data_IF_942329645842
#
_entry.id   IF_942329645842
#
_cell.length_a   1.000
_cell.length_b   1.000
_cell.length_c   1.000
_cell.angle_alpha   90.00
_cell.angle_beta   90.00
_cell.angle_gamma   90.00
#
_symmetry.space_group_name_H-M   'P 1'
#
loop_
_entity.id
_entity.type
_entity.pdbx_description
1 polymer ?
#
# COMPACT_ATOMS: atom_id res chain seq x y z
N UNK A 1 8.85 -20.64 -17.85
CA UNK A 1 9.31 -19.52 -17.53
C UNK A 1 9.02 -18.79 -15.93
N UNK A 2 10.00 -19.04 -14.87
CA UNK A 2 9.63 -18.85 -13.95
C UNK A 2 9.91 -17.29 -14.01
N UNK A 3 9.69 -16.23 -12.98
CA UNK A 3 10.05 -14.89 -12.70
C UNK A 3 11.53 -14.84 -11.55
N UNK A 4 12.36 -14.07 -11.65
CA UNK A 4 13.29 -13.67 -10.43
C UNK A 4 13.09 -12.82 -10.10
N UNK A 5 13.09 -12.70 -8.97
CA UNK A 5 12.88 -11.52 -7.75
C UNK A 5 14.05 -11.32 -6.51
N UNK A 6 14.37 -10.54 -6.33
CA UNK A 6 15.79 -9.93 -5.68
C UNK A 6 15.38 -8.61 -4.66
N UNK A 7 15.79 -9.25 -3.31
CA UNK A 7 15.10 -7.78 -2.63
C UNK A 7 16.61 -7.80 -1.64
N UNK A 8 16.49 -6.02 -1.80
CA UNK A 8 17.55 -5.22 -0.89
C UNK A 8 17.67 -4.46 0.19
N UNK A 9 18.04 -5.06 1.56
CA UNK A 9 17.96 -4.90 2.44
C UNK A 9 19.10 -4.14 3.08
N UNK A 10 19.26 -2.83 3.27
CA UNK A 10 20.31 -2.15 4.07
C UNK A 10 20.67 -2.78 5.07
N UNK A 11 22.72 -2.79 4.84
CA UNK A 11 23.21 -3.69 6.30
C UNK A 11 22.83 -5.17 6.29
N UNK A 12 21.79 -5.86 4.58
CA UNK A 12 21.85 -6.62 5.08
C UNK A 12 22.28 -7.58 3.83
N UNK A 13 23.54 -8.41 3.91
CA UNK A 13 23.75 -9.16 2.72
C UNK A 13 23.03 -10.77 2.17
N UNK A 14 22.74 -10.74 0.84
CA UNK A 14 22.46 -11.74 0.92
C UNK A 14 23.46 -12.39 -0.31
N UNK A 15 22.89 -13.89 -0.96
CA UNK A 15 23.72 -14.56 -1.57
C UNK A 15 23.91 -14.43 -3.32
N UNK A 16 22.66 -13.45 -3.73
CA UNK A 16 22.21 -13.59 -5.52
C UNK A 16 23.42 -13.42 -6.04
N UNK A 17 23.91 -14.32 -7.24
CA UNK A 17 24.69 -13.71 -7.94
C UNK A 17 24.51 -13.58 -9.65
N UNK A 18 23.40 -13.12 -8.99
CA UNK A 18 22.48 -12.05 -10.43
C UNK A 18 24.03 -11.06 -10.70
N UNK A 19 23.88 -10.88 -12.33
CA UNK A 19 25.38 -9.60 -11.97
C UNK A 19 24.38 -8.65 -12.31
N UNK A 20 23.14 -8.22 -12.30
CA UNK A 20 22.44 -6.82 -12.06
C UNK A 20 22.20 -6.65 -10.79
N UNK A 21 22.08 -7.95 -9.89
CA UNK A 21 21.60 -7.81 -8.17
C UNK A 21 22.53 -8.42 -7.73
N UNK A 22 24.20 -8.38 -7.81
CA UNK A 22 24.76 -9.67 -7.16
C UNK A 22 24.99 -9.32 -4.94
N UNK A 23 24.77 -10.08 -4.27
CA UNK A 23 24.98 -9.84 -2.67
C UNK A 23 23.42 -9.08 -2.54
N UNK A 24 22.36 -9.81 -3.41
CA UNK A 24 21.53 -9.31 -3.14
C UNK A 24 20.01 -10.86 -2.33
N UNK A 25 19.22 -10.49 -1.86
CA UNK A 25 18.67 -11.86 -1.43
C UNK A 25 17.39 -12.43 -2.86
N UNK A 26 17.63 -13.66 -3.00
CA UNK A 26 16.94 -14.23 -4.27
C UNK A 26 15.58 -14.54 -3.71
N UNK A 27 14.36 -13.58 -3.88
CA UNK A 27 12.77 -14.21 -3.62
C UNK A 27 12.21 -15.38 -4.31
N UNK A 28 11.85 -16.48 -3.76
CA UNK A 28 11.33 -17.45 -4.22
C UNK A 28 9.24 -17.29 -4.43
N UNK A 29 9.24 -16.30 -3.49
CA UNK A 29 7.92 -15.92 -3.30
C UNK A 29 7.94 -14.71 -2.26
N UNK A 30 7.23 -14.11 -2.64
CA UNK A 30 6.91 -12.71 -1.53
C UNK A 30 5.05 -12.58 -1.68
N UNK A 31 4.39 -11.86 0.09
CA UNK A 31 3.16 -11.50 0.18
C UNK A 31 3.23 -10.28 0.66
N UNK A 32 3.01 -8.85 0.19
CA UNK A 32 2.67 -7.49 0.38
C UNK A 32 1.14 -7.47 0.71
N UNK A 33 0.71 -6.68 1.66
CA UNK A 33 -0.85 -6.76 2.06
C UNK A 33 -0.75 -4.91 2.36
N UNK A 34 -1.65 -3.95 1.67
CA UNK A 34 -1.21 -2.71 2.41
C UNK A 34 -3.46 -2.41 2.34
N UNK A 35 -3.49 -1.82 3.88
CA UNK A 35 -5.18 -1.64 4.45
C UNK A 35 -5.41 -0.52 3.89
N UNK A 36 -6.39 0.17 3.73
CA UNK A 36 -6.78 1.27 4.04
C UNK A 36 -7.54 1.35 5.45
N UNK A 37 -6.94 2.23 6.55
CA UNK A 37 -7.41 2.30 7.91
C UNK A 37 -8.76 3.87 7.60
N UNK A 38 -10.19 3.56 7.50
CA UNK A 38 -11.40 4.45 7.53
C UNK A 38 -11.01 5.64 6.89
N UNK A 39 -10.93 6.19 5.62
CA UNK A 39 -11.09 7.63 5.32
C UNK A 39 -11.86 8.19 6.49
N UNK A 40 -11.30 9.17 7.46
CA UNK A 40 -12.07 10.18 8.46
C UNK A 40 -12.40 11.40 8.13
N UNK A 41 -12.46 11.08 6.31
CA UNK A 41 -12.79 12.99 5.83
C UNK A 41 -14.46 13.19 6.46
N UNK A 42 -14.67 13.64 8.11
CA UNK A 42 -15.65 14.18 8.29
C UNK A 42 -15.38 15.72 7.66
N UNK A 43 -16.17 16.04 6.56
CA UNK A 43 -16.71 17.47 5.97
C UNK A 43 -18.22 17.39 6.59
N UNK A 44 -18.12 18.23 7.47
CA UNK A 44 -19.94 18.60 7.91
C UNK A 44 -19.54 19.59 7.04
N UNK A 45 -20.41 19.31 5.44
CA UNK A 45 -21.01 20.70 5.01
C UNK A 45 -21.84 19.90 3.26
N UNK A 46 -22.64 19.72 4.18
CA UNK A 46 -24.23 20.74 4.07
C UNK A 46 -24.99 20.43 5.30
N UNK A 47 -25.39 21.46 5.74
CA UNK A 47 -25.93 21.71 6.78
C UNK A 47 -27.34 21.04 5.89
N UNK A 48 -27.96 20.18 5.92
CA UNK A 48 -29.29 19.35 5.71
C UNK A 48 -30.36 20.22 6.67
N UNK A 49 -30.78 21.38 6.72
CA UNK A 49 -31.64 21.73 7.24
C UNK A 49 -32.83 21.08 6.34
N UNK A 50 -33.32 20.10 7.19
CA UNK A 50 -34.63 19.70 6.79
C UNK A 50 -35.77 20.84 7.60
N UNK A 51 -35.37 22.25 7.43
CA UNK A 51 -36.74 23.21 7.74
C UNK A 51 -37.66 23.05 6.82
N UNK A 52 -39.11 21.95 7.76
CA UNK A 52 -40.53 21.73 7.13
C UNK A 52 -40.93 23.10 7.55
N UNK A 53 -40.82 24.08 6.41
CA UNK A 53 -41.62 25.39 6.27
C UNK A 53 -42.33 25.29 5.55
N UNK A 54 -43.78 25.37 5.55
CA UNK A 54 -44.60 25.42 4.66
C UNK A 54 -45.49 26.33 4.81
N UNK A 55 -45.08 27.20 3.69
CA UNK A 55 -46.21 28.53 3.67
C UNK A 55 -47.35 27.87 2.86
N UNK A 56 -48.39 29.16 3.56
CA UNK A 56 -49.63 28.72 3.24
C UNK A 56 -50.73 27.81 3.47
#
# INVERSE_FOLDING_TARGET
MAFDAFIWIDGIAGESRDSAHEGWIEATAFNLAATQGVSRFCTKSIAAYNVGYKPA
#
